data_IF_709153251748
#
_entry.id   IF_709153251748
#
_cell.length_a   1.000
_cell.length_b   1.000
_cell.length_c   1.000
_cell.angle_alpha   90.00
_cell.angle_beta   90.00
_cell.angle_gamma   90.00
#
_symmetry.space_group_name_H-M   'P 1'
#
loop_
_entity.id
_entity.type
_entity.pdbx_description
1 polymer ?
#
# COMPACT_ATOMS: atom_id res chain seq x y z
N UNK A 1 11.77 5.94 -25.82
CA UNK A 1 11.12 6.53 -24.48
C UNK A 1 9.79 5.89 -24.28
N UNK A 2 9.13 4.81 -24.65
CA UNK A 2 7.66 4.07 -24.63
C UNK A 2 8.20 2.87 -23.68
N UNK A 3 9.83 2.28 -24.82
CA UNK A 3 9.45 1.05 -23.23
C UNK A 3 10.13 1.37 -22.14
N UNK A 4 10.83 2.76 -21.57
CA UNK A 4 11.09 3.09 -20.61
C UNK A 4 9.46 2.94 -19.29
N UNK A 5 8.68 4.07 -20.09
CA UNK A 5 7.03 3.73 -19.44
C UNK A 5 6.91 2.52 -19.21
N UNK A 6 6.98 1.51 -20.08
CA UNK A 6 6.25 0.11 -19.81
C UNK A 6 6.63 -0.45 -18.74
N UNK A 7 8.44 -0.75 -18.96
CA UNK A 7 9.40 -0.96 -17.98
C UNK A 7 9.24 -0.28 -16.19
N UNK A 8 8.95 1.55 -16.21
CA UNK A 8 8.14 2.09 -14.95
C UNK A 8 6.80 1.47 -14.45
N UNK A 9 6.06 1.23 -15.53
CA UNK A 9 4.81 0.32 -14.93
C UNK A 9 4.65 -0.87 -14.32
N UNK A 10 5.28 -1.96 -15.09
CA UNK A 10 5.79 -3.37 -14.98
C UNK A 10 6.67 -3.22 -13.72
N UNK A 11 7.48 -2.34 -13.03
CA UNK A 11 8.15 -2.21 -11.53
C UNK A 11 6.78 -1.53 -10.50
N UNK A 12 6.17 -0.40 -11.35
CA UNK A 12 5.12 -0.19 -9.90
C UNK A 12 3.86 -1.26 -9.90
N UNK A 13 4.05 -2.09 -10.92
CA UNK A 13 3.03 -3.14 -10.46
C UNK A 13 3.45 -4.58 -9.59
N UNK A 14 4.63 -4.61 -9.49
CA UNK A 14 5.20 -5.41 -8.90
C UNK A 14 5.33 -4.98 -7.42
N UNK A 15 6.10 -3.53 -7.22
CA UNK A 15 6.04 -2.85 -6.18
C UNK A 15 4.44 -2.89 -5.40
N UNK A 16 3.28 -2.28 -5.89
CA UNK A 16 1.59 -2.62 -5.66
C UNK A 16 1.78 -4.27 -4.90
N UNK A 17 1.93 -5.17 -6.01
CA UNK A 17 1.86 -6.39 -5.37
C UNK A 17 2.22 -6.84 -3.97
N UNK A 18 3.84 -6.60 -4.09
CA UNK A 18 4.64 -6.35 -2.65
C UNK A 18 4.23 -5.62 -1.71
N UNK A 19 3.61 -4.61 -1.66
CA UNK A 19 2.63 -3.98 -1.02
C UNK A 19 1.68 -4.79 -0.18
N UNK A 20 0.63 -5.50 -1.06
CA UNK A 20 -0.23 -6.28 -0.87
C UNK A 20 -0.05 -7.29 -0.11
N UNK A 21 1.41 -8.38 -0.28
CA UNK A 21 1.39 -9.00 0.23
C UNK A 21 2.56 -8.66 1.66
N UNK A 22 2.90 -7.51 1.56
CA UNK A 22 3.63 -7.25 3.29
C UNK A 22 1.90 -6.88 4.23
N UNK A 23 1.21 -6.09 3.66
CA UNK A 23 -0.19 -5.91 4.52
C UNK A 23 -0.82 -7.26 4.61
N UNK A 24 -1.07 -8.33 4.14
CA UNK A 24 -1.12 -9.59 3.88
C UNK A 24 -0.53 -10.08 5.46
N UNK A 25 0.35 -10.46 4.80
CA UNK A 25 1.61 -10.86 6.15
C UNK A 25 1.23 -10.45 7.40
N UNK A 26 1.72 -8.97 7.59
CA UNK A 26 1.03 -8.29 9.16
C UNK A 26 -0.37 -8.47 9.41
N UNK A 27 -1.00 -8.45 8.60
CA UNK A 27 -2.61 -8.90 9.32
C UNK A 27 -2.80 -10.22 9.68
N UNK A 28 -2.05 -11.10 8.93
CA UNK A 28 -2.32 -12.71 9.92
C UNK A 28 -1.30 -12.43 10.85
N UNK A 29 -0.02 -12.26 10.94
CA UNK A 29 0.44 -12.02 12.45
C UNK A 29 -0.26 -11.39 13.34
N UNK A 30 -0.93 -10.72 13.00
CA UNK A 30 -2.37 -9.76 13.65
C UNK A 30 -3.36 -10.54 14.36
N UNK A 31 -3.91 -10.93 13.50
CA UNK A 31 -4.74 -11.87 13.78
C UNK A 31 -4.68 -13.32 14.60
N UNK A 32 -3.30 -14.33 14.19
CA UNK A 32 -3.24 -15.37 14.60
C UNK A 32 -2.38 -15.50 15.97
N UNK A 33 -1.81 -14.18 16.62
CA UNK A 33 -0.63 -14.15 17.63
C UNK A 33 -1.81 -13.87 19.03
N UNK A 34 -1.75 -14.98 19.54
CA UNK A 34 -2.13 -15.17 20.82
C UNK A 34 -1.10 -14.46 21.37
N UNK A 35 -1.72 -13.46 22.31
CA UNK A 35 -1.13 -12.73 23.15
C UNK A 35 -0.47 -13.41 24.57
N UNK A 36 0.54 -13.12 24.93
CA UNK A 36 1.24 -13.84 26.16
C UNK A 36 0.84 -13.86 27.43
N UNK A 37 0.49 -14.49 28.21
CA UNK A 37 -0.07 -14.48 29.66
C UNK A 37 0.93 -13.14 30.12
N UNK A 38 2.31 -13.17 30.12
CA UNK A 38 2.88 -12.01 30.67
C UNK A 38 3.06 -10.79 29.84
N UNK A 39 2.12 -9.77 31.48
CA UNK A 39 1.62 -8.24 30.98
C UNK A 39 2.65 -7.43 30.19
N UNK A 40 4.39 -7.71 30.80
CA UNK A 40 5.51 -6.92 29.84
C UNK A 40 5.90 -6.90 28.99
N UNK A 41 5.45 -8.55 28.21
CA UNK A 41 5.89 -9.07 26.90
C UNK A 41 4.47 -7.85 26.13
N UNK A 42 3.38 -7.84 26.54
CA UNK A 42 2.22 -7.19 25.50
C UNK A 42 2.23 -6.12 25.16
N UNK A 43 3.12 -5.03 26.46
CA UNK A 43 3.26 -3.47 25.94
C UNK A 43 4.29 -3.65 25.05
N UNK A 44 5.24 -4.21 25.04
CA UNK A 44 6.66 -4.18 23.92
C UNK A 44 6.22 -4.98 22.53
N UNK A 45 4.99 -5.50 22.70
CA UNK A 45 4.95 -6.38 21.64
C UNK A 45 3.64 -5.52 20.74
N UNK A 46 2.99 -4.44 21.80
CA UNK A 46 1.92 -3.48 20.98
C UNK A 46 2.85 -2.61 20.27
N UNK A 47 3.82 -2.24 20.96
CA UNK A 47 4.51 -0.92 20.68
C UNK A 47 5.40 -1.48 19.22
N UNK A 48 5.91 -2.59 19.14
CA UNK A 48 6.38 -2.74 17.70
C UNK A 48 5.79 -3.08 16.78
N UNK A 49 4.25 -3.26 16.69
CA UNK A 49 3.49 -3.55 15.56
C UNK A 49 3.13 -2.30 15.73
N UNK A 50 2.84 -1.15 16.15
CA UNK A 50 2.35 0.18 16.08
C UNK A 50 3.60 0.92 14.98
N UNK A 51 4.61 0.41 15.55
CA UNK A 51 6.05 0.77 14.55
C UNK A 51 6.27 0.59 13.36
N UNK A 52 5.93 -0.99 13.32
CA UNK A 52 5.68 -1.52 11.56
C UNK A 52 4.79 -0.93 11.15
N UNK A 53 3.48 -0.96 11.37
CA UNK A 53 1.90 -0.23 11.10
C UNK A 53 2.28 1.38 10.35
N UNK A 54 2.96 2.03 11.30
CA UNK A 54 3.26 3.39 10.70
C UNK A 54 4.79 3.54 9.41
N UNK A 55 5.47 1.95 9.37
CA UNK A 55 6.55 1.96 8.93
C UNK A 55 5.83 1.57 7.36
N UNK A 56 4.17 0.72 7.83
CA UNK A 56 3.97 0.39 6.14
C UNK A 56 3.07 1.36 5.65
N UNK A 57 2.51 2.24 6.63
CA UNK A 57 1.89 3.75 5.94
C UNK A 57 3.29 4.62 5.10
N UNK A 58 3.71 4.53 5.96
CA UNK A 58 5.20 5.53 4.87
C UNK A 58 5.62 4.67 3.73
N UNK A 59 5.64 3.62 3.65
CA UNK A 59 5.88 2.75 2.28
C UNK A 59 4.80 3.04 1.10
N UNK A 60 3.65 2.93 1.88
CA UNK A 60 2.48 2.77 0.74
C UNK A 60 2.30 4.67 -0.03
N UNK A 61 2.73 5.59 1.34
CA UNK A 61 2.83 7.07 1.13
C UNK A 61 4.20 7.15 -0.04
N UNK A 62 4.99 6.35 -0.37
CA UNK A 62 5.90 6.39 -0.81
C UNK A 62 5.72 5.82 -2.01
N UNK A 63 5.23 4.79 -2.45
CA UNK A 63 4.70 4.02 -3.43
C UNK A 63 3.48 4.72 -4.52
N UNK A 64 2.64 5.47 -3.80
CA UNK A 64 1.29 6.86 -4.02
C UNK A 64 2.01 7.45 -4.52
N UNK A 65 3.51 8.21 -4.33
CA UNK A 65 3.93 9.51 -5.04
C UNK A 65 4.80 8.42 -6.28
N UNK A 66 5.62 7.70 -6.20
CA UNK A 66 5.64 7.34 -7.27
C UNK A 66 4.13 7.02 -8.40
N UNK A 67 3.15 6.08 -8.15
CA UNK A 67 2.14 6.38 -9.12
C UNK A 67 2.14 7.17 -9.99
N UNK A 68 1.68 8.50 -8.59
CA UNK A 68 1.40 9.89 -9.18
C UNK A 68 2.45 10.66 -10.42
N UNK A 69 3.84 10.29 -10.24
CA UNK A 69 4.75 10.98 -10.89
C UNK A 69 4.16 10.21 -12.62
N UNK A 70 4.27 8.87 -12.17
CA UNK A 70 4.06 8.31 -13.30
C UNK A 70 2.80 8.88 -14.06
N UNK A 71 1.40 9.06 -13.58
CA UNK A 71 0.87 9.62 -14.27
C UNK A 71 0.58 10.87 -14.88
N UNK A 72 1.22 11.72 -14.07
CA UNK A 72 1.51 13.09 -14.46
C UNK A 72 2.75 13.08 -15.62
N UNK A 73 3.93 11.98 -15.61
CA UNK A 73 4.70 11.60 -17.48
C UNK A 73 3.85 10.88 -18.27
N UNK A 74 2.79 10.02 -18.11
CA UNK A 74 1.62 9.96 -19.07
C UNK A 74 0.58 10.88 -19.69
N UNK A 75 0.84 12.20 -18.89
CA UNK A 75 -0.14 13.22 -19.46
C UNK A 75 0.45 14.61 -19.92
N UNK A 76 1.67 14.08 -20.19
CA UNK A 76 2.06 15.07 -20.80
C UNK A 76 2.09 15.64 -22.01
N UNK A 77 2.02 17.03 -22.08
CA UNK A 77 1.33 17.35 -24.06
C UNK A 77 1.86 17.28 -25.06
N UNK A 78 2.89 16.41 -25.70
CA UNK A 78 3.29 15.99 -26.75
C UNK A 78 2.33 15.86 -27.60
N UNK A 79 1.20 16.55 -27.34
CA UNK A 79 -0.45 15.95 -28.42
C UNK A 79 -0.21 17.03 -29.82
N UNK A 80 1.30 17.24 -30.67
CA UNK A 80 0.97 17.93 -31.62
C UNK A 80 2.47 16.77 -32.34
N UNK A 81 1.64 15.55 -32.79
CA UNK A 81 2.19 15.13 -34.01
C UNK A 81 2.32 12.93 -33.51
N UNK A 82 1.55 12.78 -32.84
CA UNK A 82 1.86 11.12 -32.39
C UNK A 82 0.70 10.29 -33.12
N UNK A 83 1.24 9.41 -33.65
CA UNK A 83 0.08 8.29 -34.29
C UNK A 83 -0.75 8.16 -33.41
N UNK A 84 -2.19 7.60 -33.76
CA UNK A 84 -3.18 7.30 -33.03
C UNK A 84 -3.08 6.23 -32.08
N UNK A 85 -2.22 5.54 -32.42
CA UNK A 85 -1.77 3.87 -32.16
C UNK A 85 -1.00 4.35 -30.62
N UNK A 86 -0.44 5.14 -30.78
CA UNK A 86 0.77 5.97 -29.80
C UNK A 86 -0.24 6.67 -28.74
N UNK A 87 -1.04 7.41 -28.87
CA UNK A 87 -2.39 7.93 -28.35
C UNK A 87 -3.07 6.88 -27.35
N UNK A 88 -3.47 5.86 -28.07
CA UNK A 88 -4.49 4.93 -27.87
C UNK A 88 -3.57 4.53 -26.31
N UNK A 89 -2.59 3.58 -26.80
CA UNK A 89 -1.24 3.02 -25.75
C UNK A 89 -0.75 3.95 -24.51
N UNK A 90 -0.82 4.66 -24.91
CA UNK A 90 -0.61 6.19 -23.49
C UNK A 90 -2.16 5.77 -22.75
N UNK A 91 -3.00 5.90 -22.66
CA UNK A 91 -4.36 5.94 -22.50
C UNK A 91 -4.24 4.93 -21.98
N UNK A 92 -4.22 3.50 -22.35
CA UNK A 92 -4.42 2.37 -21.64
C UNK A 92 -3.15 2.29 -20.64
N UNK A 93 -1.25 2.74 -21.13
CA UNK A 93 -1.03 2.86 -19.82
C UNK A 93 -1.45 3.74 -18.75
N UNK A 94 -2.33 4.51 -18.72
CA UNK A 94 -2.37 5.82 -17.85
C UNK A 94 -3.74 4.91 -16.92
N UNK A 95 -4.72 4.59 -18.01
CA UNK A 95 -5.50 3.68 -16.83
C UNK A 95 -5.05 2.22 -16.11
N UNK A 96 -3.91 1.63 -16.62
CA UNK A 96 -3.67 0.84 -15.63
C UNK A 96 -2.40 1.44 -14.56
N UNK A 97 -2.10 2.49 -15.17
CA UNK A 97 -1.51 3.05 -13.65
C UNK A 97 -2.68 3.78 -12.55
N UNK A 98 -3.66 3.95 -13.29
CA UNK A 98 -4.54 4.73 -12.27
C UNK A 98 -5.56 3.33 -11.53
N UNK A 99 -5.64 2.16 -11.84
CA UNK A 99 -6.00 1.35 -11.58
C UNK A 99 -5.53 1.06 -10.49
N UNK A 100 -4.13 0.63 -10.60
CA UNK A 100 -3.01 0.32 -9.56
C UNK A 100 -2.89 0.96 -7.93
N UNK A 101 -3.60 2.54 -8.66
CA UNK A 101 -3.42 3.27 -7.41
C UNK A 101 -4.75 3.15 -6.63
N UNK A 102 -5.52 2.98 -7.51
CA UNK A 102 -6.92 3.24 -6.60
C UNK A 102 -6.96 1.65 -5.61
N UNK A 103 -6.28 0.47 -6.38
CA UNK A 103 -6.36 -0.63 -5.61
C UNK A 103 -5.40 -0.73 -3.92
N UNK A 104 -4.00 0.12 -4.36
CA UNK A 104 -2.92 0.47 -3.63
C UNK A 104 -4.23 1.30 -2.36
N UNK A 105 -4.78 2.49 -2.58
CA UNK A 105 -5.70 3.00 -1.97
C UNK A 105 -6.68 2.34 -1.08
N UNK A 106 -7.18 1.26 -1.76
CA UNK A 106 -8.51 0.42 -1.34
C UNK A 106 -7.73 -0.32 -0.27
N UNK A 107 -6.68 -1.38 -0.49
CA UNK A 107 -5.72 -1.95 0.44
C UNK A 107 -5.43 -1.32 1.41
N UNK A 108 -4.90 -0.21 1.60
CA UNK A 108 -4.35 0.49 2.82
C UNK A 108 -5.93 1.05 3.92
N UNK A 109 -6.93 1.72 2.79
CA UNK A 109 -8.29 1.79 3.83
C UNK A 109 -8.75 0.52 3.96
N UNK A 110 -8.83 -0.69 3.84
CA UNK A 110 -9.25 -1.98 4.41
C UNK A 110 -8.45 -2.21 5.43
N UNK A 111 -6.66 -2.07 5.50
CA UNK A 111 -5.76 -2.73 6.33
C UNK A 111 -6.01 -1.39 7.38
N UNK A 112 -5.97 -0.23 7.11
CA UNK A 112 -6.39 0.86 8.49
C UNK A 112 -7.52 0.39 9.24
N UNK A 113 -8.45 -0.03 8.45
CA UNK A 113 -9.98 -0.41 9.35
C UNK A 113 -9.39 -1.74 10.12
N UNK A 114 -9.31 -2.46 9.44
CA UNK A 114 -8.56 -3.71 10.25
C UNK A 114 -7.84 -3.60 11.38
N UNK A 115 -6.48 -2.31 10.97
CA UNK A 115 -5.79 -1.98 12.30
C UNK A 115 -6.41 -1.21 13.38
N UNK A 116 -7.30 -0.40 13.27
CA UNK A 116 -8.33 -0.07 14.19
C UNK A 116 -9.47 -1.01 15.30
N UNK A 117 -9.71 -1.72 14.22
CA UNK A 117 -10.52 -2.76 15.53
C UNK A 117 -9.31 -3.58 16.34
N UNK A 118 -8.15 -4.11 15.76
CA UNK A 118 -7.16 -4.78 16.12
C UNK A 118 -6.78 -3.97 17.66
N UNK A 119 -6.25 -2.68 17.29
CA UNK A 119 -5.97 -1.64 18.61
C UNK A 119 -7.34 -1.54 19.57
N UNK A 120 -8.35 -1.17 19.48
CA UNK A 120 -9.09 -1.34 20.04
C UNK A 120 -9.45 -2.81 20.77
N UNK A 121 -9.09 -3.89 20.40
CA UNK A 121 -9.25 -5.33 21.26
C UNK A 121 -8.03 -5.24 22.09
N UNK A 122 -7.01 -4.86 21.56
CA UNK A 122 -6.22 -5.00 22.31
C UNK A 122 -6.26 -3.94 23.78
N UNK A 123 -6.16 -2.58 23.25
CA UNK A 123 -6.99 -1.72 24.65
C UNK A 123 -7.93 -2.25 25.58
N UNK A 124 -8.90 -2.96 25.15
CA UNK A 124 -9.23 -3.74 26.07
C UNK A 124 -9.10 -5.01 26.73
N UNK A 125 -7.73 -5.44 26.19
CA UNK A 125 -7.33 -6.68 26.95
C UNK A 125 -6.52 -5.94 28.08
N UNK A 126 -5.69 -4.77 27.80
CA UNK A 126 -4.88 -4.14 28.71
C UNK A 126 -5.44 -3.47 29.86
N UNK A 127 -6.94 -3.19 29.77
CA UNK A 127 -7.78 -2.75 30.73
C UNK A 127 -8.28 -3.84 31.64
N UNK A 128 -8.23 -5.38 30.98
CA UNK A 128 -8.94 -6.18 31.47
C UNK A 128 -7.53 -6.86 32.57
N UNK A 129 -6.74 -6.45 32.34
CA UNK A 129 -5.44 -7.20 33.03
C UNK A 129 -4.88 -5.86 34.02
N UNK A 130 -5.06 -4.81 34.28
CA UNK A 130 -4.93 -3.22 35.06
C UNK A 130 -5.95 -3.87 36.14
#
# INVERSE_FOLDING_TARGET
EWVVFRTAIESFALTVKETAQMLQSFGMELAETQLPAETYSIERILALRTEKYYQLKEDITAVTKEGKMLLCSLEEPDMEGLEEDQQQKRSSDWETVHRLLTQLHEMETAFDGFWEKHQLKMEQYLQLWK
#
